data_IF_341717530659
#
_entry.id   IF_341717530659
#
_cell.length_a   1.000
_cell.length_b   1.000
_cell.length_c   1.000
_cell.angle_alpha   90.00
_cell.angle_beta   90.00
_cell.angle_gamma   90.00
#
_symmetry.space_group_name_H-M   'P 1'
#
loop_
_entity.id
_entity.type
_entity.pdbx_description
1 polymer ?
#
# COMPACT_ATOMS: atom_id res chain seq x y z
N UNK A 1 22.05 18.26 7.16
CA UNK A 1 21.70 17.54 5.72
C UNK A 1 22.69 15.67 6.27
N UNK A 2 21.83 15.18 5.40
CA UNK A 2 22.76 13.53 5.56
C UNK A 2 23.51 13.90 4.83
N UNK A 3 25.05 13.15 4.75
CA UNK A 3 25.92 12.91 3.74
C UNK A 3 25.72 12.54 2.27
N UNK A 4 25.98 13.23 1.18
CA UNK A 4 25.55 13.07 -0.10
C UNK A 4 26.04 11.23 -0.37
N UNK A 5 26.84 10.94 -0.07
CA UNK A 5 27.52 9.34 -0.09
C UNK A 5 26.50 8.49 0.88
N UNK A 6 25.68 8.38 1.05
CA UNK A 6 24.58 7.93 1.95
C UNK A 6 23.35 8.06 1.35
N UNK A 7 23.04 9.61 0.61
CA UNK A 7 21.81 9.28 -0.16
C UNK A 7 21.93 9.17 -1.43
N UNK A 8 23.24 9.73 -2.11
CA UNK A 8 23.08 9.44 -3.55
C UNK A 8 23.22 10.07 -4.27
N UNK A 9 22.83 10.13 -5.51
CA UNK A 9 22.80 11.16 -6.48
C UNK A 9 21.26 11.38 -6.58
N UNK A 10 20.90 12.93 -6.77
CA UNK A 10 19.31 13.50 -6.56
C UNK A 10 18.80 12.85 -7.73
N UNK A 11 17.33 12.07 -7.30
CA UNK A 11 16.26 11.55 -8.44
C UNK A 11 15.97 13.11 -9.32
N UNK A 12 15.57 12.79 -10.70
CA UNK A 12 14.96 13.78 -11.14
C UNK A 12 13.93 14.26 -10.88
N UNK A 13 13.00 15.08 -10.75
CA UNK A 13 11.82 15.50 -9.95
C UNK A 13 10.50 14.68 -10.58
N UNK A 14 10.37 14.00 -11.89
CA UNK A 14 9.60 13.52 -12.70
C UNK A 14 9.29 12.18 -12.06
N UNK A 15 10.29 11.52 -11.57
CA UNK A 15 9.87 9.97 -10.89
C UNK A 15 9.49 10.27 -9.63
N UNK A 16 9.34 11.39 -8.70
CA UNK A 16 8.81 11.61 -7.67
C UNK A 16 7.09 11.68 -8.14
N UNK A 17 6.68 12.38 -8.81
CA UNK A 17 5.35 12.39 -9.83
C UNK A 17 4.87 11.13 -10.30
N UNK A 18 5.54 10.46 -11.08
CA UNK A 18 4.86 8.99 -11.33
C UNK A 18 5.33 8.10 -10.16
N UNK A 19 6.05 8.11 -9.12
CA UNK A 19 5.79 7.74 -7.35
C UNK A 19 4.15 7.68 -6.98
N UNK A 20 4.08 9.48 -6.83
CA UNK A 20 2.47 9.65 -6.08
C UNK A 20 1.31 9.39 -7.17
N UNK A 21 1.78 9.43 -8.70
CA UNK A 21 0.90 8.61 -9.15
C UNK A 21 0.61 7.43 -8.99
N UNK A 22 1.75 6.56 -8.61
CA UNK A 22 1.07 5.31 -8.53
C UNK A 22 0.87 4.72 -7.42
N UNK A 23 0.98 5.34 -6.25
CA UNK A 23 0.87 5.32 -5.09
C UNK A 23 -0.72 5.81 -5.11
N UNK A 24 -1.29 6.63 -5.64
CA UNK A 24 -2.57 7.57 -5.59
C UNK A 24 -3.41 6.19 -6.55
N UNK A 25 -2.72 5.00 -7.48
CA UNK A 25 -3.55 4.59 -8.13
C UNK A 25 -4.08 3.02 -7.34
N UNK A 26 -3.23 3.00 -6.27
CA UNK A 26 -3.01 1.70 -5.39
C UNK A 26 -4.11 1.69 -4.68
N UNK A 27 -4.96 3.09 -4.04
CA UNK A 27 -5.95 3.49 -3.22
C UNK A 27 -7.68 3.10 -3.43
N UNK A 28 -7.72 2.41 -2.58
CA UNK A 28 -9.46 1.57 -2.44
C UNK A 28 -10.23 2.64 -2.51
N UNK A 29 -11.35 2.38 -3.32
CA UNK A 29 -12.49 3.52 -2.63
C UNK A 29 -13.10 3.62 -1.09
N UNK A 30 -12.50 3.13 -0.34
CA UNK A 30 -12.49 3.10 1.00
C UNK A 30 -11.26 3.75 1.83
N UNK A 31 -10.61 4.72 0.65
CA UNK A 31 -9.07 5.20 0.97
C UNK A 31 -8.38 4.11 1.74
N UNK A 32 -8.16 3.02 1.66
CA UNK A 32 -7.09 1.97 2.24
C UNK A 32 -5.91 1.93 0.67
N UNK A 33 -4.37 1.96 1.39
CA UNK A 33 -3.51 1.37 0.86
C UNK A 33 -3.32 0.19 0.43
N UNK A 34 -3.44 -1.00 -0.24
CA UNK A 34 -2.66 -1.94 -0.30
C UNK A 34 -0.97 -2.01 0.02
N UNK A 35 0.14 -2.86 1.09
CA UNK A 35 1.39 -3.05 0.91
C UNK A 35 1.47 -3.63 -0.50
N UNK A 36 1.22 -4.28 -1.48
CA UNK A 36 1.95 -4.59 -2.51
C UNK A 36 0.89 -4.92 -3.90
N UNK A 37 -0.36 -4.87 -3.20
CA UNK A 37 -1.08 -5.20 -4.88
C UNK A 37 -2.59 -4.48 -4.80
N UNK A 38 -3.20 -3.69 -5.33
CA UNK A 38 -4.76 -2.90 -5.12
C UNK A 38 -5.38 -4.55 -5.15
N UNK A 39 -6.21 -4.21 -4.27
CA UNK A 39 -7.46 -5.12 -4.09
C UNK A 39 -8.29 -5.40 -5.27
N UNK A 40 -7.68 -7.02 -5.46
CA UNK A 40 -8.01 -7.55 -6.58
C UNK A 40 -9.28 -8.70 -6.19
N UNK A 41 -9.21 -9.37 -4.85
CA UNK A 41 -10.23 -10.54 -4.28
C UNK A 41 -11.46 -9.73 -4.11
N UNK A 42 -12.51 -10.22 -4.53
CA UNK A 42 -14.40 -9.96 -4.05
C UNK A 42 -13.70 -10.55 -2.31
N UNK A 43 -14.78 -9.71 -1.32
CA UNK A 43 -14.52 -9.84 0.01
C UNK A 43 -15.44 -11.33 0.95
N UNK A 44 -16.09 -12.10 -0.04
CA UNK A 44 -16.39 -12.97 0.08
C UNK A 44 -15.32 -14.49 -0.04
N UNK A 45 -13.98 -14.00 -0.78
CA UNK A 45 -12.75 -14.77 -0.77
C UNK A 45 -11.92 -14.99 0.64
N UNK A 46 -12.31 -13.74 1.80
CA UNK A 46 -11.29 -13.23 2.87
C UNK A 46 -12.28 -14.38 3.74
N UNK A 47 -11.21 -14.69 3.74
CA UNK A 47 -10.77 -16.30 5.71
C UNK A 47 -11.13 -15.32 6.79
N UNK A 48 -11.76 -14.30 7.46
CA UNK A 48 -11.14 -13.72 8.66
C UNK A 48 -11.54 -14.70 9.65
N UNK A 49 -10.01 -15.21 9.71
CA UNK A 49 -8.91 -15.79 11.09
C UNK A 49 -9.94 -15.64 12.40
N UNK A 50 -10.26 -14.44 12.49
CA UNK A 50 -10.96 -14.06 13.99
C UNK A 50 -12.06 -14.43 14.28
N UNK A 51 -13.04 -14.96 13.13
CA UNK A 51 -14.45 -15.26 13.38
C UNK A 51 -14.99 -16.65 14.19
N UNK A 52 -13.57 -17.32 13.98
CA UNK A 52 -13.69 -18.81 14.19
C UNK A 52 -13.58 -18.49 16.05
N UNK A 53 -13.19 -17.74 17.02
CA UNK A 53 -12.73 -17.61 17.91
C UNK A 53 -14.21 -16.66 19.02
N UNK A 54 -14.72 -16.07 18.44
CA UNK A 54 -16.18 -15.41 18.37
C UNK A 54 -17.49 -16.14 18.67
N UNK A 55 -17.50 -16.92 18.67
CA UNK A 55 -18.82 -18.34 18.33
C UNK A 55 -18.84 -18.98 19.60
N UNK A 56 -18.37 -18.79 20.86
CA UNK A 56 -19.15 -19.43 22.08
C UNK A 56 -18.95 -18.98 23.11
N UNK A 57 -20.08 -17.43 22.94
CA UNK A 57 -21.23 -17.68 24.05
C UNK A 57 -22.50 -17.19 23.57
#
# INVERSE_FOLDING_TARGET
>A
MMPSEIVGEKMEPERFYDAVNYILSMQSETGGVPAWEPRRAPSWLEVKITSTYTKSF
#
